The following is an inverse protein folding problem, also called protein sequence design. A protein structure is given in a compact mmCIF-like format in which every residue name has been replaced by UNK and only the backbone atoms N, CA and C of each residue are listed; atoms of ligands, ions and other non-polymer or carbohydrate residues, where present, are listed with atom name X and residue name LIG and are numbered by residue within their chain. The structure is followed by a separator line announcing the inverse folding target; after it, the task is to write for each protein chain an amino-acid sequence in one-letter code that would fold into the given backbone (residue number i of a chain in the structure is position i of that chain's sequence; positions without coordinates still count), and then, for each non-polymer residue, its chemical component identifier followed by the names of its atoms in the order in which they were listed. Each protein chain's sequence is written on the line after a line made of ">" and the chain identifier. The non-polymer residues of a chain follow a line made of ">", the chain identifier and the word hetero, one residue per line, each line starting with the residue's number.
data_IF_999789967185
#
_entry.id   IF_999789967185
#
_cell.length_a   1.000
_cell.length_b   1.000
_cell.length_c   1.000
_cell.angle_alpha   90.00
_cell.angle_beta   90.00
_cell.angle_gamma   90.00
#
_symmetry.space_group_name_H-M   'P 1'
#
loop_
_entity.id
_entity.type
_entity.pdbx_description
1 polymer ?
#
# COMPACT_ATOMS: atom_id res chain seq x y z
N UNK A 1 86.43 47.43 -12.57
CA UNK A 1 86.52 47.40 -13.70
C UNK A 1 85.24 46.40 -14.49
N UNK A 2 84.66 47.68 -15.57
CA UNK A 2 84.92 47.42 -16.77
C UNK A 2 84.70 46.11 -17.28
N UNK A 3 83.40 45.67 -18.41
CA UNK A 3 83.38 46.31 -19.31
C UNK A 3 82.03 45.90 -20.27
N UNK A 4 80.72 46.09 -20.39
CA UNK A 4 80.37 46.70 -21.84
C UNK A 4 80.16 45.95 -22.87
N UNK A 5 79.54 45.76 -23.64
CA UNK A 5 79.02 46.11 -24.87
C UNK A 5 78.15 44.59 -25.60
N UNK A 6 76.94 45.11 -26.20
CA UNK A 6 76.87 44.17 -27.20
C UNK A 6 75.05 44.21 -27.51
N UNK A 7 74.43 45.36 -28.71
CA UNK A 7 73.66 45.79 -28.87
C UNK A 7 73.50 44.46 -30.41
N UNK A 8 72.70 43.69 -30.13
CA UNK A 8 72.06 43.69 -31.42
C UNK A 8 70.73 42.85 -31.55
N UNK A 9 70.01 44.34 -32.35
CA UNK A 9 68.28 43.94 -32.54
C UNK A 9 68.57 43.06 -33.77
N UNK A 10 67.91 42.50 -33.72
CA UNK A 10 67.60 41.44 -35.32
C UNK A 10 66.03 41.44 -35.19
N UNK A 11 65.52 42.28 -35.53
CA UNK A 11 63.65 42.31 -36.00
C UNK A 11 63.44 41.18 -37.04
N UNK A 12 63.07 40.07 -36.56
CA UNK A 12 61.97 39.20 -37.50
C UNK A 12 60.62 39.01 -37.47
N UNK A 13 60.42 39.88 -38.35
CA UNK A 13 59.00 39.50 -39.07
C UNK A 13 58.74 38.36 -39.50
N UNK A 14 57.71 37.76 -38.30
CA UNK A 14 57.30 36.42 -38.40
C UNK A 14 55.87 36.58 -38.83
N UNK A 15 55.40 36.74 -40.15
CA UNK A 15 54.18 36.76 -40.78
C UNK A 15 53.70 35.20 -40.27
N UNK A 16 52.79 35.50 -39.01
CA UNK A 16 51.86 34.67 -39.05
C UNK A 16 50.66 34.19 -40.33
N UNK A 17 50.77 33.66 -40.91
CA UNK A 17 49.96 33.33 -41.86
C UNK A 17 48.50 32.22 -40.63
N UNK A 18 47.48 33.34 -40.26
CA UNK A 18 46.32 32.44 -40.47
C UNK A 18 46.07 31.30 -41.22
N UNK A 19 46.83 29.92 -41.16
CA UNK A 19 45.62 29.04 -41.87
C UNK A 19 44.06 28.50 -40.91
N UNK A 20 43.57 29.44 -41.72
CA UNK A 20 42.13 29.02 -40.93
C UNK A 20 41.56 27.38 -41.38
N UNK A 21 42.42 26.61 -40.90
CA UNK A 21 41.89 24.91 -40.58
C UNK A 21 39.94 24.98 -40.88
N UNK A 22 39.59 24.09 -41.55
CA UNK A 22 38.13 24.12 -41.50
C UNK A 22 37.85 23.02 -40.87
N UNK A 23 38.41 23.06 -39.57
CA UNK A 23 37.87 21.87 -38.46
C UNK A 23 36.04 22.45 -38.09
N UNK A 24 35.93 23.44 -38.31
CA UNK A 24 34.77 23.80 -37.65
C UNK A 24 33.27 22.83 -38.70
N UNK A 25 33.74 23.37 -39.55
CA UNK A 25 32.31 22.63 -40.39
C UNK A 25 32.32 21.25 -40.23
N UNK A 26 33.21 20.85 -40.41
CA UNK A 26 32.94 18.77 -40.05
C UNK A 26 32.41 18.72 -38.85
N UNK A 27 32.76 18.89 -37.71
CA UNK A 27 31.68 18.91 -36.41
C UNK A 27 30.98 19.53 -36.13
N UNK A 28 30.48 20.62 -37.12
CA UNK A 28 28.82 21.39 -37.36
C UNK A 28 28.25 19.76 -38.03
N UNK A 29 28.87 19.51 -39.58
CA UNK A 29 27.87 18.87 -40.12
C UNK A 29 27.65 17.32 -39.59
N UNK A 30 28.68 16.92 -38.75
CA UNK A 30 28.58 15.72 -38.22
C UNK A 30 27.71 15.53 -36.89
N UNK A 31 27.50 17.11 -36.34
CA UNK A 31 26.31 17.55 -34.92
C UNK A 31 24.90 17.39 -35.98
N UNK A 32 24.84 17.77 -37.11
CA UNK A 32 23.48 18.04 -37.88
C UNK A 32 23.17 16.59 -38.94
N UNK A 33 23.89 15.54 -39.07
CA UNK A 33 23.93 14.69 -39.52
C UNK A 33 23.65 13.39 -38.86
N UNK A 34 23.53 13.56 -37.59
CA UNK A 34 23.36 12.52 -36.17
C UNK A 34 21.45 12.98 -36.82
N UNK A 35 20.96 12.00 -37.07
CA UNK A 35 19.76 11.84 -37.00
C UNK A 35 19.18 11.70 -35.70
N UNK A 36 17.95 12.20 -35.49
CA UNK A 36 17.68 12.20 -33.48
C UNK A 36 17.59 11.32 -33.08
N UNK A 37 17.51 10.15 -33.83
CA UNK A 37 18.12 8.67 -33.47
C UNK A 37 19.52 8.30 -32.80
N UNK A 38 20.32 9.16 -33.13
CA UNK A 38 21.42 8.57 -32.69
C UNK A 38 21.86 9.47 -31.50
N UNK A 39 20.90 10.76 -31.31
CA UNK A 39 20.89 11.80 -30.19
C UNK A 39 20.01 10.97 -28.66
N UNK A 40 19.13 10.72 -29.49
CA UNK A 40 18.14 9.54 -28.37
C UNK A 40 19.00 8.12 -28.31
N UNK A 41 19.64 7.21 -29.09
CA UNK A 41 19.78 6.45 -28.84
C UNK A 41 21.56 6.22 -28.44
N UNK A 42 21.84 7.56 -27.88
CA UNK A 42 23.08 7.45 -27.50
C UNK A 42 23.21 6.52 -25.62
N UNK A 43 24.04 5.97 -25.11
CA UNK A 43 24.52 5.67 -23.79
C UNK A 43 23.21 5.94 -22.77
N UNK A 44 22.44 6.58 -22.59
CA UNK A 44 21.66 7.39 -21.56
C UNK A 44 20.26 6.34 -21.76
N UNK A 45 19.61 6.05 -23.19
CA UNK A 45 18.60 5.43 -23.47
C UNK A 45 19.14 3.61 -23.08
N UNK A 46 20.39 3.06 -23.32
CA UNK A 46 20.80 1.75 -23.17
C UNK A 46 20.87 1.79 -21.22
N UNK A 47 21.28 2.46 -20.60
CA UNK A 47 21.43 2.40 -19.49
C UNK A 47 19.93 2.31 -18.50
N UNK A 48 19.11 3.50 -19.11
CA UNK A 48 17.47 3.32 -18.37
C UNK A 48 17.10 1.75 -18.90
N UNK A 49 17.35 1.34 -19.86
CA UNK A 49 16.62 0.54 -19.76
C UNK A 49 17.43 -1.57 -18.94
N UNK A 50 18.78 -0.89 -19.19
CA UNK A 50 20.05 -2.44 -18.68
C UNK A 50 19.15 -2.48 -16.86
N UNK A 51 18.69 -3.61 -17.32
CA UNK A 51 18.02 -4.33 -15.33
C UNK A 51 18.86 -3.89 -14.58
N UNK A 52 20.62 -4.52 -14.83
CA UNK A 52 21.53 -4.22 -13.48
C UNK A 52 21.49 -2.49 -13.19
N UNK A 53 21.39 -1.53 -14.17
CA UNK A 53 21.61 -0.19 -13.62
C UNK A 53 20.31 0.35 -13.12
N UNK A 54 19.10 -0.09 -13.37
CA UNK A 54 17.86 0.43 -12.84
C UNK A 54 17.81 -0.11 -11.86
N UNK A 55 18.03 -1.26 -11.30
CA UNK A 55 17.85 -2.14 -9.68
C UNK A 55 19.13 -1.71 -8.84
N UNK A 56 20.10 -1.17 -9.47
CA UNK A 56 21.37 -0.64 -8.32
C UNK A 56 20.66 1.11 -7.92
N UNK A 57 20.39 1.71 -9.38
CA UNK A 57 19.47 2.93 -8.63
C UNK A 57 18.35 2.70 -7.24
N UNK A 58 17.47 1.57 -7.96
CA UNK A 58 16.69 1.48 -6.70
C UNK A 58 16.85 0.88 -5.57
N UNK A 59 18.71 0.56 -5.50
CA UNK A 59 19.28 0.05 -3.70
C UNK A 59 19.61 1.35 -3.85
N UNK A 60 20.09 2.37 -4.31
CA UNK A 60 20.83 3.40 -4.27
C UNK A 60 19.91 4.68 -3.65
N UNK A 61 18.35 4.48 -4.17
CA UNK A 61 17.39 5.28 -3.43
C UNK A 61 16.97 5.05 -1.69
N UNK A 62 16.86 2.89 -2.04
CA UNK A 62 16.43 2.67 -0.32
C UNK A 62 17.57 2.71 0.53
N UNK A 63 18.97 2.65 0.21
CA UNK A 63 20.17 2.97 1.17
C UNK A 63 19.89 4.79 1.74
N UNK A 64 19.71 5.47 0.84
CA UNK A 64 19.39 7.01 1.33
C UNK A 64 17.92 6.96 1.89
N UNK A 65 16.99 5.93 2.18
CA UNK A 65 15.98 6.21 3.15
C UNK A 65 15.02 6.94 2.20
N UNK A 66 14.88 7.00 0.92
CA UNK A 66 14.17 7.24 -0.40
C UNK A 66 13.42 6.43 -0.98
N UNK A 67 12.81 5.65 0.19
CA UNK A 67 11.44 4.73 -0.38
C UNK A 67 10.52 4.57 -1.35
N UNK A 68 10.10 5.85 -1.75
CA UNK A 68 9.20 5.85 -2.65
C UNK A 68 9.76 6.08 -4.26
N UNK A 69 11.09 7.00 -4.43
CA UNK A 69 11.63 7.32 -5.16
C UNK A 69 12.14 5.15 -5.85
N UNK A 70 12.60 4.29 -4.54
CA UNK A 70 12.96 3.39 -4.94
C UNK A 70 11.63 2.18 -4.90
N UNK A 71 10.43 2.50 -4.48
CA UNK A 71 9.35 1.62 -5.50
C UNK A 71 9.20 1.79 -6.77
N UNK A 72 9.10 3.09 -7.01
CA UNK A 72 9.28 3.56 -8.56
C UNK A 72 10.13 2.99 -9.42
N UNK A 73 11.83 2.80 -9.21
CA UNK A 73 12.84 2.17 -9.68
C UNK A 73 12.43 0.41 -9.74
N UNK A 74 12.55 0.23 -8.95
CA UNK A 74 11.97 -1.27 -8.63
C UNK A 74 10.61 -1.63 -9.70
N UNK A 75 9.42 -1.18 -9.68
CA UNK A 75 8.44 -0.95 -10.40
C UNK A 75 8.95 -0.89 -11.70
N UNK A 76 9.34 0.10 -12.08
CA UNK A 76 10.15 0.15 -13.48
C UNK A 76 10.92 -1.29 -14.12
N UNK A 77 11.57 -1.85 -12.97
CA UNK A 77 12.51 -3.16 -13.36
C UNK A 77 11.55 -4.05 -13.83
N UNK A 78 11.04 -4.00 -13.13
CA UNK A 78 9.47 -5.02 -13.10
C UNK A 78 8.37 -5.19 -14.15
N UNK A 79 8.11 -4.06 -15.19
CA UNK A 79 7.88 -3.36 -16.18
C UNK A 79 8.19 -3.95 -17.27
N UNK A 80 9.85 -3.41 -17.41
CA UNK A 80 10.80 -4.12 -18.44
C UNK A 80 10.40 -5.25 -18.31
N UNK A 81 11.48 -5.86 -17.09
CA UNK A 81 11.91 -7.18 -17.55
C UNK A 81 11.24 -7.78 -16.07
N UNK A 82 9.95 -8.29 -16.31
CA UNK A 82 9.57 -9.05 -15.55
C UNK A 82 9.60 -10.88 -15.23
N UNK A 83 10.24 -10.64 -16.44
CA UNK A 83 10.68 -12.85 -15.97
C UNK A 83 12.46 -12.83 -15.79
N UNK A 84 12.86 -11.58 -15.30
CA UNK A 84 14.60 -11.85 -14.91
C UNK A 84 14.61 -12.32 -14.04
N UNK A 85 15.72 -12.80 -13.56
CA UNK A 85 16.56 -13.58 -12.16
C UNK A 85 15.87 -12.95 -11.07
N UNK A 86 16.29 -11.47 -11.28
CA UNK A 86 15.83 -10.53 -9.93
C UNK A 86 14.21 -10.31 -9.95
N UNK A 87 13.69 -10.48 -10.36
CA UNK A 87 12.20 -9.72 -10.62
C UNK A 87 11.77 -10.30 -8.88
N UNK A 88 11.65 -11.62 -8.56
CA UNK A 88 11.29 -11.65 -7.26
C UNK A 88 12.35 -10.95 -6.50
N UNK A 89 13.38 -10.54 -6.67
CA UNK A 89 14.11 -9.92 -5.58
C UNK A 89 12.96 -8.20 -5.56
N UNK A 90 13.32 -7.69 -6.33
CA UNK A 90 13.06 -6.38 -7.13
C UNK A 90 11.25 -6.33 -6.43
N UNK A 91 10.05 -7.15 -6.31
CA UNK A 91 8.77 -7.54 -5.41
C UNK A 91 9.27 -7.02 -4.17
N UNK A 92 9.88 -8.31 -3.64
CA UNK A 92 10.29 -8.21 -2.29
C UNK A 92 11.16 -6.72 -1.71
N UNK A 93 11.55 -5.77 -2.38
CA UNK A 93 12.18 -4.96 -2.09
C UNK A 93 10.80 -3.54 -1.98
N UNK A 94 10.12 -3.89 -3.37
CA UNK A 94 9.09 -3.42 -3.22
C UNK A 94 7.97 -3.29 -1.72
N UNK A 95 8.01 -4.51 -1.40
CA UNK A 95 7.42 -4.80 0.32
C UNK A 95 7.74 -3.91 0.83
N UNK A 96 9.25 -3.76 1.14
CA UNK A 96 10.55 -4.03 2.16
C UNK A 96 10.20 -2.56 2.33
N UNK A 97 10.08 -1.67 0.93
CA UNK A 97 10.45 0.07 0.60
C UNK A 97 8.40 0.24 1.44
N UNK A 98 7.98 -0.21 0.93
CA UNK A 98 6.64 0.27 1.66
C UNK A 98 6.21 -0.03 3.31
N UNK A 99 6.88 -1.28 3.86
CA UNK A 99 6.94 -1.34 5.34
C UNK A 99 7.91 0.44 5.99
N UNK A 100 9.34 0.42 4.70
CA UNK A 100 9.65 1.53 5.69
C UNK A 100 9.37 2.80 5.52
N UNK A 101 8.12 2.82 4.42
CA UNK A 101 7.19 4.08 4.39
C UNK A 101 6.29 4.12 5.73
N UNK A 102 6.12 3.18 6.65
CA UNK A 102 5.03 3.31 7.45
C UNK A 102 5.59 4.33 8.51
N UNK A 103 4.93 5.29 9.18
CA UNK A 103 5.17 5.86 9.92
C UNK A 103 4.72 5.93 11.57
N UNK A 104 4.00 4.33 11.79
CA UNK A 104 4.03 4.34 13.20
C UNK A 104 2.28 3.38 13.23
N UNK A 105 2.31 2.71 14.26
CA UNK A 105 0.16 2.08 14.02
C UNK A 105 -0.41 3.06 14.18
N UNK A 106 -0.34 4.53 14.41
CA UNK A 106 -1.43 5.22 14.75
C UNK A 106 -1.66 6.70 13.22
N UNK A 107 -1.01 5.53 12.40
CA UNK A 107 -1.23 6.85 11.06
C UNK A 107 -1.93 5.69 10.14
N UNK A 108 -1.74 5.96 8.97
CA UNK A 108 -2.65 5.85 7.91
C UNK A 108 -1.97 4.21 7.86
N UNK A 109 -2.56 2.74 7.73
CA UNK A 109 -2.14 1.76 7.59
C UNK A 109 -1.68 1.16 5.90
N UNK A 110 -2.18 2.08 5.37
CA UNK A 110 -2.49 1.86 3.81
C UNK A 110 -1.01 1.33 3.31
N UNK A 111 0.51 1.94 3.26
CA UNK A 111 1.62 1.26 3.12
C UNK A 111 1.81 -0.12 3.60
N UNK A 112 1.47 -0.69 4.48
CA UNK A 112 1.48 -1.80 5.79
C UNK A 112 0.25 -2.63 4.46
N UNK A 113 -0.35 -2.52 3.96
CA UNK A 113 -1.46 -2.87 2.92
C UNK A 113 -0.39 -3.20 1.70
N UNK A 114 0.03 -2.69 1.25
CA UNK A 114 0.78 -2.27 0.03
C UNK A 114 1.61 -3.27 0.29
N UNK A 115 2.63 -3.76 1.28
CA UNK A 115 3.38 -4.33 1.56
C UNK A 115 3.21 -5.65 1.80
N UNK A 116 2.00 -6.23 2.46
CA UNK A 116 1.51 -7.44 2.22
C UNK A 116 1.21 -7.59 0.78
N UNK A 117 0.36 -7.18 0.07
CA UNK A 117 0.18 -7.01 -1.56
C UNK A 117 1.04 -7.37 -2.35
N UNK A 118 2.29 -6.90 -2.48
CA UNK A 118 3.73 -7.19 -2.64
C UNK A 118 4.32 -8.36 -2.25
N UNK A 119 4.27 -9.06 -0.83
CA UNK A 119 5.00 -9.96 -0.50
C UNK A 119 4.28 -11.14 -1.43
N UNK A 120 2.76 -10.90 -0.97
CA UNK A 120 1.97 -12.08 -1.46
C UNK A 120 1.85 -12.21 -3.19
N UNK A 121 2.36 -11.06 -3.58
CA UNK A 121 2.93 -11.15 -5.16
C UNK A 121 3.88 -11.96 -5.71
N UNK A 122 5.27 -11.89 -4.21
CA UNK A 122 6.09 -12.63 -4.51
C UNK A 122 6.17 -14.27 -4.41
N UNK A 123 4.94 -14.62 -3.72
CA UNK A 123 4.57 -15.67 -3.59
C UNK A 123 3.87 -16.97 -4.52
N UNK A 124 2.91 -15.88 -5.01
CA UNK A 124 2.29 -16.34 -6.57
C UNK A 124 3.46 -15.81 -7.57
N UNK A 125 3.91 -14.92 -8.03
CA UNK A 125 4.76 -15.17 -9.26
C UNK A 125 6.09 -15.79 -9.13
N UNK A 126 6.27 -15.83 -7.88
CA UNK A 126 7.66 -16.84 -7.97
C UNK A 126 7.84 -17.54 -7.02
N UNK A 127 6.80 -18.10 -7.05
CA UNK A 127 6.83 -19.52 -5.76
C UNK A 127 8.08 -19.92 -6.22
N UNK A 128 8.55 -21.04 -4.72
CA UNK A 128 9.63 -21.42 -4.63
C UNK A 128 10.88 -20.31 -4.94
N UNK A 129 11.65 -19.21 -5.06
CA UNK A 129 12.13 -17.95 -5.05
C UNK A 129 12.73 -18.65 -3.57
N UNK A 130 14.48 -17.77 -3.59
CA UNK A 130 14.49 -17.43 -2.20
C UNK A 130 14.34 -16.48 -1.10
N UNK A 131 13.30 -15.99 -1.55
CA UNK A 131 12.09 -14.38 -0.95
C UNK A 131 10.89 -14.92 -0.84
N UNK A 132 10.55 -16.09 -1.31
CA UNK A 132 9.13 -16.86 -0.75
C UNK A 132 9.34 -17.16 1.03
N UNK A 133 10.34 -17.63 1.04
CA UNK A 133 9.64 -17.89 3.02
C UNK A 133 10.14 -16.42 3.32
N UNK A 134 11.12 -15.90 3.40
CA UNK A 134 11.15 -14.51 4.15
C UNK A 134 9.78 -13.55 3.68
N UNK A 135 9.37 -13.63 2.82
CA UNK A 135 7.82 -13.22 2.05
C UNK A 135 6.84 -13.68 3.19
N UNK A 136 6.86 -14.75 3.31
CA UNK A 136 5.50 -15.82 4.19
C UNK A 136 6.04 -14.69 5.81
N UNK A 137 7.29 -14.38 5.93
CA UNK A 137 7.25 -13.97 7.56
C UNK A 137 6.85 -12.37 7.39
N UNK A 138 7.17 -11.69 6.02
CA UNK A 138 6.62 -10.66 6.22
C UNK A 138 5.27 -10.14 6.30
N UNK A 139 4.84 -10.98 5.51
CA UNK A 139 3.67 -10.71 5.25
C UNK A 139 2.70 -11.01 7.55
N UNK A 140 3.18 -12.34 7.66
CA UNK A 140 3.00 -12.56 9.42
C UNK A 140 3.16 -11.18 9.66
N UNK A 141 4.54 -10.49 10.13
CA UNK A 141 4.72 -9.48 10.71
C UNK A 141 3.82 -8.18 9.90
N UNK A 142 3.39 -7.99 8.92
CA UNK A 142 2.72 -6.92 8.22
C UNK A 142 1.36 -7.34 8.58
N UNK A 143 0.60 -8.21 9.30
CA UNK A 143 -0.89 -8.82 9.73
C UNK A 143 -0.39 -8.45 11.20
N UNK A 144 0.42 -8.56 11.99
CA UNK A 144 0.79 -8.41 13.68
C UNK A 144 0.51 -6.10 13.43
N UNK A 145 1.11 -5.69 12.69
CA UNK A 145 1.51 -4.45 12.31
C UNK A 145 -0.15 -3.60 12.27
N UNK A 146 -0.68 -4.77 11.70
CA UNK A 146 -2.25 -3.99 10.94
C UNK A 146 -3.46 -4.43 12.40
N UNK A 147 -3.08 -5.57 13.05
CA UNK A 147 -4.15 -5.49 13.90
C UNK A 147 -3.70 -4.84 15.55
N UNK A 148 -2.21 -4.52 15.34
CA UNK A 148 -2.18 -3.61 16.28
C UNK A 148 -2.63 -2.03 16.06
N UNK A 149 -2.65 -1.63 14.99
CA UNK A 149 -3.52 -0.49 14.06
C UNK A 149 -4.92 -0.29 14.68
N UNK A 150 -5.32 -1.78 14.47
CA UNK A 150 -6.94 -1.51 14.43
C UNK A 150 -7.25 -1.64 16.07
N UNK A 151 -6.63 -2.33 16.96
CA UNK A 151 -6.43 -2.07 18.45
C UNK A 151 -6.28 -1.21 19.50
N UNK A 152 -5.16 -0.33 18.28
CA UNK A 152 -4.91 1.38 18.48
C UNK A 152 -6.18 2.53 18.15
N UNK A 153 -6.91 1.83 17.42
CA UNK A 153 -7.98 2.80 16.83
C UNK A 153 -9.01 2.11 17.71
N UNK A 154 -9.46 0.95 17.74
CA UNK A 154 -10.57 0.55 18.49
C UNK A 154 -10.62 1.15 19.85
N UNK A 155 -9.25 1.37 20.76
CA UNK A 155 -9.32 1.81 22.25
C UNK A 155 -9.30 3.19 22.47
N UNK A 156 -9.12 4.21 21.20
CA UNK A 156 -9.14 5.46 20.89
C UNK A 156 -10.78 5.69 20.68
N UNK A 157 -11.83 5.05 19.80
CA UNK A 157 -13.00 4.87 20.09
C UNK A 157 -13.70 4.61 21.40
N UNK A 158 -12.89 3.30 21.91
CA UNK A 158 -13.75 3.43 22.89
C UNK A 158 -13.60 4.15 24.12
N UNK A 159 -12.38 4.80 24.38
CA UNK A 159 -12.06 5.85 25.45
C UNK A 159 -13.06 7.10 25.11
N UNK A 160 -13.28 7.22 23.65
CA UNK A 160 -14.43 8.51 23.46
C UNK A 160 -15.84 8.22 23.84
N UNK A 161 -16.39 7.42 23.90
CA UNK A 161 -17.63 7.01 24.46
C UNK A 161 -18.12 6.18 23.19
N UNK A 162 -17.47 5.96 22.16
CA UNK A 162 -17.80 5.41 20.45
C UNK A 162 -17.72 3.99 20.21
N UNK A 163 -18.72 3.08 21.41
CA UNK A 163 -18.22 1.90 22.02
C UNK A 163 -18.94 1.06 20.72
N UNK A 164 -19.83 1.27 19.56
CA UNK A 164 -20.46 0.74 18.52
C UNK A 164 -19.10 0.58 17.66
N UNK A 165 -18.27 1.86 17.37
CA UNK A 165 -17.23 1.94 16.59
C UNK A 165 -16.10 1.23 16.68
N UNK A 166 -16.14 0.89 18.52
CA UNK A 166 -14.96 0.65 18.66
C UNK A 166 -15.04 -0.84 18.72
N UNK A 167 -16.36 -1.34 18.78
CA UNK A 167 -16.52 -2.80 18.84
C UNK A 167 -16.81 -3.44 17.24
N UNK A 168 -16.94 -2.50 16.36
CA UNK A 168 -16.36 -3.03 14.88
C UNK A 168 -14.79 -3.44 14.44
N UNK A 169 -14.13 -2.19 15.18
CA UNK A 169 -12.98 -2.13 15.27
C UNK A 169 -11.84 -3.37 15.77
N UNK A 170 -12.65 -4.13 17.23
CA UNK A 170 -12.34 -5.13 17.69
C UNK A 170 -12.66 -6.25 17.57
N UNK A 171 -13.79 -6.19 16.34
CA UNK A 171 -14.48 -7.67 15.64
C UNK A 171 -13.74 -7.64 14.65
N UNK A 172 -13.32 -6.59 13.83
CA UNK A 172 -12.18 -7.02 12.59
C UNK A 172 -11.02 -7.43 13.12
N UNK A 173 -9.92 -7.30 14.01
CA UNK A 173 -9.17 -8.13 14.98
C UNK A 173 -9.45 -9.72 14.92
N UNK A 174 -10.80 -10.01 15.07
CA UNK A 174 -11.24 -11.08 15.78
C UNK A 174 -11.66 -12.03 14.76
N UNK A 175 -11.76 -11.00 12.99
CA UNK A 175 -11.88 -12.15 11.98
C UNK A 175 -11.19 -12.32 11.20
N UNK A 176 -10.17 -10.80 11.58
CA UNK A 176 -8.90 -10.81 10.20
C UNK A 176 -7.83 -12.09 11.03
N UNK A 177 -7.26 -11.22 12.39
CA UNK A 177 -6.14 -11.91 12.47
C UNK A 177 -6.37 -12.46 14.27
N UNK A 178 -7.12 -13.66 14.03
CA UNK A 178 -7.27 -14.24 15.23
C UNK A 178 -6.74 -14.75 16.27
N UNK A 179 -5.49 -14.92 15.42
CA UNK A 179 -4.23 -15.59 15.72
C UNK A 179 -2.81 -14.82 16.56
N UNK A 180 -3.23 -13.34 16.33
CA UNK A 180 -2.21 -12.51 16.73
C UNK A 180 -2.22 -12.30 18.05
N UNK A 181 -0.86 -11.39 18.67
CA UNK A 181 -0.90 -11.52 20.06
C UNK A 181 -1.85 -10.55 20.94
N UNK A 182 -2.64 -9.53 19.95
CA UNK A 182 -3.38 -8.76 20.00
C UNK A 182 -4.51 -9.41 20.37
N UNK A 183 -4.87 -10.22 20.28
CA UNK A 183 -6.56 -10.89 19.62
C UNK A 183 -7.08 -11.57 21.24
N UNK A 184 -6.35 -11.34 22.45
CA UNK A 184 -6.92 -11.32 23.63
C UNK A 184 -7.34 -9.88 24.23
N UNK A 185 -6.78 -8.98 23.68
CA UNK A 185 -7.09 -8.08 24.21
C UNK A 185 -8.26 -6.97 23.28
N UNK A 186 -7.91 -7.47 22.15
CA UNK A 186 -9.62 -6.88 21.26
C UNK A 186 -10.93 -7.46 21.46
N UNK A 187 -10.86 -8.39 22.45
CA UNK A 187 -11.34 -9.50 22.58
C UNK A 187 -12.35 -9.47 24.03
N UNK A 188 -11.62 -8.62 24.78
CA UNK A 188 -11.62 -7.95 26.15
C UNK A 188 -12.33 -6.64 25.47
N UNK A 189 -11.85 -6.09 25.21
CA UNK A 189 -12.33 -4.45 24.96
C UNK A 189 -13.37 -4.50 23.78
N UNK A 190 -13.42 -5.61 23.12
CA UNK A 190 -15.00 -6.16 21.95
C UNK A 190 -16.21 -6.17 23.34
N UNK A 191 -16.00 -7.00 24.10
CA UNK A 191 -16.91 -7.41 25.06
C UNK A 191 -17.12 -5.84 26.04
N UNK A 192 -16.80 -5.67 26.53
CA UNK A 192 -16.61 -3.79 27.06
C UNK A 192 -17.76 -3.09 26.76
N UNK A 193 -17.33 -3.16 25.04
CA UNK A 193 -17.72 -2.28 24.04
C UNK A 193 -19.55 -2.70 23.84
N UNK A 194 -19.87 -3.83 23.76
CA UNK A 194 -20.84 -4.42 24.05
C UNK A 194 -21.54 -4.05 25.25
N UNK A 195 -20.75 -5.01 26.55
CA UNK A 195 -21.22 -4.45 27.67
C UNK A 195 -22.25 -2.64 28.16
N UNK A 196 -20.95 -1.65 27.51
CA UNK A 196 -21.16 -0.23 27.90
C UNK A 196 -22.36 0.33 26.53
N UNK A 197 -22.85 -0.66 25.35
CA UNK A 197 -23.80 -0.55 24.27
C UNK A 197 -25.25 -1.26 25.33
N UNK A 198 -25.02 -1.95 26.54
CA UNK A 198 -26.32 -2.47 27.09
C UNK A 198 -26.15 -4.05 26.51
N UNK A 199 -25.98 -4.59 25.49
CA UNK A 199 -25.11 -6.14 24.78
C UNK A 199 -25.10 -6.92 25.70
N UNK A 200 -25.40 -7.01 26.99
CA UNK A 200 -24.80 -7.81 28.00
C UNK A 200 -24.59 -9.50 27.43
N UNK A 201 -25.76 -9.58 26.60
CA UNK A 201 -26.06 -11.20 26.20
C UNK A 201 -24.55 -11.45 25.09
N UNK A 202 -23.86 -10.47 24.40
CA UNK A 202 -22.76 -10.72 23.36
C UNK A 202 -21.73 -10.09 23.85
N UNK A 203 -21.38 -9.55 25.06
CA UNK A 203 -20.62 -9.22 26.30
C UNK A 203 -20.50 -10.82 26.59
N UNK A 204 -21.18 -11.40 27.32
CA UNK A 204 -20.75 -12.92 28.02
C UNK A 204 -20.42 -13.67 27.05
N UNK A 205 -21.03 -13.62 26.03
CA UNK A 205 -20.16 -14.37 24.70
C UNK A 205 -18.81 -14.05 24.70
N UNK A 206 -18.34 -12.60 24.69
CA UNK A 206 -16.78 -12.48 24.08
C UNK A 206 -16.44 -12.97 25.41
N UNK A 207 -16.75 -12.42 26.88
CA UNK A 207 -15.98 -13.17 27.45
C UNK A 207 -16.13 -14.84 28.19
N UNK A 208 -16.92 -15.62 27.66
CA UNK A 208 -17.00 -16.44 27.79
C UNK A 208 -15.23 -17.40 26.56
N UNK A 209 -15.63 -16.75 25.62
CA UNK A 209 -14.52 -17.08 24.23
C UNK A 209 -13.02 -16.41 24.71
N UNK A 210 -12.76 -15.43 25.41
CA UNK A 210 -11.92 -15.12 26.20
C UNK A 210 -11.64 -16.12 26.99
N UNK A 211 -12.25 -16.76 28.12
CA UNK A 211 -11.68 -17.38 29.37
C UNK A 211 -11.41 -18.92 28.75
N UNK A 212 -12.10 -19.31 27.57
CA UNK A 212 -11.73 -20.40 26.86
C UNK A 212 -10.58 -20.56 26.06
N UNK A 213 -10.44 -19.48 25.66
CA UNK A 213 -9.37 -19.29 24.36
C UNK A 213 -8.16 -18.96 24.81
N UNK A 214 -8.10 -17.78 26.00
CA UNK A 214 -6.98 -17.17 26.36
C UNK A 214 -6.84 -17.52 27.65
N UNK A 215 -6.47 -18.33 28.73
CA UNK A 215 -7.04 -18.36 29.88
C UNK A 215 -6.03 -17.65 30.77
N UNK A 216 -4.63 -17.72 29.94
CA UNK A 216 -3.47 -16.81 30.20
C UNK A 216 -3.33 -15.75 29.98
N UNK A 217 -4.15 -14.56 29.40
CA UNK A 217 -4.05 -13.39 29.13
C UNK A 217 -4.41 -12.54 30.05
N UNK A 218 -3.66 -11.19 30.03
CA UNK A 218 -3.69 -10.43 31.05
C UNK A 218 -5.19 -9.57 31.25
N UNK A 219 -5.80 -9.85 30.57
CA UNK A 219 -7.81 -9.23 31.12
C UNK A 219 -8.33 -10.81 31.22
N UNK A 220 -7.87 -11.94 31.34
CA UNK A 220 -8.50 -12.69 32.25
C UNK A 220 -9.46 -12.87 33.27
N UNK A 221 -8.45 -12.55 34.48
CA UNK A 221 -9.25 -12.71 35.47
C UNK A 221 -10.23 -11.27 36.04
N UNK A 222 -10.15 -9.68 34.96
CA UNK A 222 -11.18 -9.24 34.79
C UNK A 222 -11.85 -9.49 33.86
N UNK A 223 -11.85 -10.11 32.79
CA UNK A 223 -12.99 -10.48 32.35
C UNK A 223 -13.97 -11.68 32.45
N UNK A 224 -13.41 -12.36 33.57
CA UNK A 224 -13.88 -13.26 34.72
C UNK A 224 -14.71 -12.86 35.70
N UNK A 225 -14.06 -11.65 35.88
CA UNK A 225 -14.94 -11.09 37.17
C UNK A 225 -16.34 -9.96 36.14
N UNK A 226 -16.10 -9.47 35.35
CA UNK A 226 -16.81 -8.59 34.81
C UNK A 226 -18.35 -9.83 34.29
N UNK A 227 -17.88 -11.21 33.61
CA UNK A 227 -18.54 -11.78 33.15
C UNK A 227 -19.53 -12.65 34.29
N UNK A 228 -18.85 -12.82 36.17
CA UNK A 228 -19.09 -13.13 37.10
C UNK A 228 -20.67 -11.73 37.23
N UNK A 229 -20.51 -10.60 37.16
CA UNK A 229 -21.33 -9.56 37.38
C UNK A 229 -22.17 -9.12 36.43
N UNK A 230 -22.49 -9.58 35.14
CA UNK A 230 -23.22 -9.57 34.09
C UNK A 230 -24.04 -10.88 34.43
N UNK A 231 -23.80 -12.09 34.83
CA UNK A 231 -24.47 -13.13 35.12
C UNK A 231 -25.27 -13.71 35.73
N UNK A 232 -24.76 -12.72 36.79
CA UNK A 232 -25.51 -12.41 38.10
C UNK A 232 -26.85 -12.08 38.66
N UNK A 233 -27.37 -11.38 37.47
CA UNK A 233 -28.47 -10.91 37.23
C UNK A 233 -29.67 -11.31 36.71
N UNK A 234 -29.41 -12.74 35.34
CA UNK A 234 -30.05 -13.74 34.53
C UNK A 234 -29.78 -15.28 35.18
N UNK A 235 -30.84 -15.58 35.30
CA UNK A 235 -29.92 -17.79 35.55
C UNK A 235 -30.31 -18.42 34.27
N UNK A 236 -29.16 -19.14 34.26
CA UNK A 236 -28.56 -20.25 33.65
C UNK A 236 -29.34 -20.72 32.47
N UNK A 237 -30.76 -20.37 32.48
CA UNK A 237 -31.92 -21.35 31.68
C UNK A 237 -31.60 -20.97 30.41
N UNK A 238 -31.60 -19.86 29.80
CA UNK A 238 -31.85 -19.40 28.46
C UNK A 238 -30.53 -20.08 27.39
N UNK A 239 -29.31 -20.04 28.06
CA UNK A 239 -28.61 -20.39 27.38
C UNK A 239 -28.21 -21.75 26.34
N UNK A 240 -29.16 -23.05 27.25
CA UNK A 240 -29.29 -24.00 26.53
C UNK A 240 -30.31 -24.32 25.23
N UNK A 241 -31.50 -23.48 25.25
CA UNK A 241 -32.82 -23.52 24.28
C UNK A 241 -32.36 -23.06 23.10
N UNK A 242 -30.79 -22.19 22.37
CA UNK A 242 -30.15 -21.60 20.84
C UNK A 242 -29.78 -22.93 20.03
N UNK A 243 -29.75 -23.82 20.64
CA UNK A 243 -28.81 -25.26 20.07
C UNK A 243 -30.07 -26.33 19.52
N UNK A 244 -30.71 -26.02 18.55
CA UNK A 244 -31.09 -27.22 18.05
C UNK A 244 -31.74 -26.62 16.51
N UNK A 245 -31.38 -26.98 15.42
CA UNK A 245 -31.99 -26.64 13.86
C UNK A 245 -32.41 -27.27 13.79
N UNK A 246 -34.27 -26.53 13.85
CA UNK A 246 -35.09 -27.33 13.70
C UNK A 246 -35.30 -27.66 12.17
N UNK A 247 -35.06 -29.39 11.83
CA UNK A 247 -35.19 -29.34 10.28
C UNK A 247 -36.42 -28.47 9.36
N UNK A 248 -36.13 -27.85 8.33
CA UNK A 248 -36.47 -27.25 7.48
C UNK A 248 -37.98 -28.02 7.24
N UNK A 249 -38.88 -27.62 7.53
CA UNK A 249 -40.58 -27.56 7.50
C UNK A 249 -40.87 -27.63 5.99
N UNK A 250 -40.50 -28.95 5.33
CA UNK A 250 -40.76 -28.96 3.66
C UNK A 250 -42.08 -28.46 2.95
N UNK A 251 -43.03 -26.94 3.35
CA UNK A 251 -43.95 -26.83 3.06
C UNK A 251 -43.37 -25.29 2.35
N UNK A 252 -41.83 -25.16 2.23
CA UNK A 252 -42.29 -23.68 0.97
C UNK A 252 -42.54 -23.79 -0.71
N UNK A 253 -43.35 -23.07 -0.86
CA UNK A 253 -43.60 -23.16 -2.28
C UNK A 253 -42.60 -22.81 -2.99
N UNK A 254 -42.37 -23.21 -4.34
CA UNK A 254 -41.12 -23.39 -4.80
C UNK A 254 -41.21 -21.60 -5.21
N UNK A 255 -40.25 -21.14 -5.41
CA UNK A 255 -39.30 -19.91 -6.19
C UNK A 255 -39.77 -19.46 -7.49
N UNK A 256 -39.92 -20.63 -7.70
CA UNK A 256 -40.59 -20.41 -9.66
C UNK A 256 -41.79 -19.75 -9.74
N UNK A 257 -42.70 -19.31 -8.64
CA UNK A 257 -44.07 -19.31 -9.04
C UNK A 257 -44.35 -17.43 -8.01
N UNK A 258 -43.18 -17.02 -7.87
CA UNK A 258 -43.03 -15.74 -7.79
C UNK A 258 -42.69 -14.41 -9.08
N UNK A 259 -43.97 -14.47 -9.69
CA UNK A 259 -44.16 -13.39 -10.81
C UNK A 259 -42.73 -12.42 -10.46
N UNK A 260 -42.40 -12.39 -11.63
CA UNK A 260 -41.16 -11.22 -12.04
C UNK A 260 -42.44 -10.36 -12.38
N UNK A 261 -42.61 -8.94 -11.71
CA UNK A 261 -43.38 -7.46 -12.01
C UNK A 261 -42.59 -7.36 -13.44
N UNK A 262 -43.42 -7.52 -14.70
CA UNK A 262 -43.31 -7.11 -15.71
C UNK A 262 -42.87 -5.90 -15.61
N UNK A 263 -41.44 -5.42 -15.55
CA UNK A 263 -40.82 -3.75 -15.75
C UNK A 263 -41.17 -3.08 -17.19
N UNK A 264 -42.13 -2.19 -16.98
CA UNK A 264 -42.77 -1.33 -18.40
C UNK A 264 -41.35 -1.10 -19.02
N UNK A 265 -41.22 -1.41 -20.08
CA UNK A 265 -39.95 -0.73 -21.20
C UNK A 265 -40.61 0.31 -22.00
N UNK A 266 -40.71 1.09 -20.78
CA UNK A 266 -40.44 2.98 -21.72
C UNK A 266 -38.98 2.52 -22.01
N UNK A 267 -39.30 2.94 -23.55
CA UNK A 267 -38.21 3.00 -24.35
C UNK A 267 -36.99 3.89 -24.06
N UNK A 268 -35.85 4.01 -23.32
CA UNK A 268 -34.68 5.50 -22.78
C UNK A 268 -34.59 5.99 -24.20
N UNK A 269 -34.92 6.68 -24.80
CA UNK A 269 -34.68 7.54 -25.77
C UNK A 269 -33.21 8.26 -25.52
N UNK A 270 -32.08 8.28 -25.88
CA UNK A 270 -31.00 8.80 -25.55
C UNK A 270 -30.92 10.47 -25.98
N UNK A 271 -31.08 11.72 -25.44
CA UNK A 271 -31.30 12.57 -25.97
C UNK A 271 -30.14 12.61 -27.19
N UNK A 272 -30.54 13.28 -28.47
CA UNK A 272 -29.73 13.80 -29.80
C UNK A 272 -28.72 14.08 -29.32
N UNK A 273 -27.83 14.28 -30.27
CA UNK A 273 -26.14 15.19 -30.10
C UNK A 273 -26.13 16.30 -29.98
N UNK A 274 -27.07 16.78 -30.13
CA UNK A 274 -27.60 18.26 -30.62
C UNK A 274 -27.19 19.07 -29.45
N UNK A 275 -27.48 18.81 -28.24
CA UNK A 275 -28.65 19.47 -27.28
C UNK A 275 -26.44 20.03 -26.22
N UNK A 276 -25.91 19.33 -26.55
CA UNK A 276 -23.96 19.43 -25.98
C UNK A 276 -23.17 20.81 -26.15
N UNK A 277 -23.88 21.75 -27.34
CA UNK A 277 -23.66 23.21 -27.41
C UNK A 277 -23.72 24.11 -26.29
N UNK A 278 -23.28 24.09 -25.61
CA UNK A 278 -23.26 25.22 -24.56
C UNK A 278 -22.02 25.85 -24.58
N UNK A 279 -21.94 27.36 -24.92
CA UNK A 279 -20.84 27.93 -24.95
C UNK A 279 -19.60 28.11 -23.61
N UNK A 280 -18.30 27.41 -23.81
CA UNK A 280 -17.23 27.90 -22.49
C UNK A 280 -17.20 29.49 -22.38
N UNK A 281 -18.13 29.70 -20.80
CA UNK A 281 -17.91 30.90 -20.27
C UNK A 281 -16.09 30.77 -20.00
N UNK A 282 -16.17 31.51 -20.50
CA UNK A 282 -14.08 31.96 -20.15
C UNK A 282 -14.44 32.62 -18.51
N UNK A 283 -13.95 32.37 -17.73
CA UNK A 283 -13.81 32.89 -16.77
C UNK A 283 -12.44 33.96 -17.14
N UNK A 284 -12.54 35.06 -16.76
CA UNK A 284 -11.12 36.24 -16.93
C UNK A 284 -11.08 36.31 -15.69
N UNK A 285 -9.40 36.19 -15.63
CA UNK A 285 -8.53 36.15 -14.24
C UNK A 285 -8.98 37.11 -13.51
N UNK A 286 -9.53 36.68 -12.41
CA UNK A 286 -9.93 37.84 -11.05
C UNK A 286 -10.98 37.93 -10.71
N UNK A 287 -11.94 37.47 -10.52
CA UNK A 287 -12.79 37.52 -9.61
C UNK A 287 -12.92 35.60 -9.63
N UNK A 288 -13.03 35.43 -7.75
CA UNK A 288 -13.98 34.27 -7.39
C UNK A 288 -15.09 34.06 -7.65
N UNK A 289 -15.08 33.22 -8.13
CA UNK A 289 -16.44 32.29 -8.48
C UNK A 289 -16.59 30.75 -7.61
#
# INVERSE_FOLDING_TARGET
>A
MTVALGLCVAVFSVTTACSSTPKTQDTAKKALSGTDEQIFLGDGIKKNYDPNVIMKRGEAFFEKEEYAEAIVEYTHFLDLHRTHILASYAVFRIGESQLKLTKGIQRDPSPIQKAVEAFERVRKDFPGSRYDGPALQKIQDCHDLLAQTHLFVGQFYYRRGSYLAAAHRFDQIMKLYPDKSVAPDALYFLALSYHDLGADDWASEKLTLLAEKYPDSAHSSEGKSLLAKIGGGKPATLLAQKAEPTPPSNNQPSLADALIPSVPTESFRLPSATALRQPFVTCRLGAWC
#
